data_IF_937176101623
#
_entry.id   IF_937176101623
#
_cell.length_a   1.000
_cell.length_b   1.000
_cell.length_c   1.000
_cell.angle_alpha   90.00
_cell.angle_beta   90.00
_cell.angle_gamma   90.00
#
_symmetry.space_group_name_H-M   'P 1'
#
loop_
_entity.id
_entity.type
_entity.pdbx_description
1 polymer ?
#
# COMPACT_ATOMS: atom_id res chain seq x y z
N UNK A 1 -0.52 16.29 22.91
CA UNK A 1 -0.29 17.60 22.82
C UNK A 1 1.05 18.55 23.60
N UNK A 2 1.87 18.87 23.14
CA UNK A 2 3.01 18.89 23.95
C UNK A 2 2.95 20.82 24.23
N UNK A 3 3.34 21.42 25.44
CA UNK A 3 3.22 22.79 25.56
C UNK A 3 3.72 23.85 24.52
N UNK A 4 4.69 23.48 23.38
CA UNK A 4 5.27 24.03 22.03
C UNK A 4 3.96 24.35 21.24
N UNK A 5 3.11 23.16 21.12
CA UNK A 5 2.10 23.26 20.03
C UNK A 5 1.18 24.10 20.09
N UNK A 6 0.94 24.49 21.64
CA UNK A 6 -0.51 25.08 21.65
C UNK A 6 -0.30 26.81 21.60
N UNK A 7 1.23 27.23 21.80
CA UNK A 7 1.71 27.76 21.29
C UNK A 7 1.56 28.76 19.80
N UNK A 8 2.20 27.85 19.05
CA UNK A 8 2.20 28.26 17.61
C UNK A 8 0.29 28.10 17.17
N UNK A 9 -0.55 28.13 17.77
CA UNK A 9 -2.02 27.86 17.29
C UNK A 9 -2.44 28.88 17.56
N UNK A 10 -1.81 29.51 18.62
CA UNK A 10 -2.61 30.70 19.26
C UNK A 10 -1.57 31.88 18.62
N UNK A 11 -0.51 32.21 18.31
CA UNK A 11 -0.07 33.13 17.59
C UNK A 11 -0.75 33.12 16.25
N UNK A 12 -0.90 31.79 15.39
CA UNK A 12 -1.46 31.95 14.03
C UNK A 12 -2.84 32.60 14.22
N UNK A 13 -3.97 31.97 14.82
CA UNK A 13 -5.12 32.75 14.93
C UNK A 13 -4.89 33.78 15.32
N UNK A 14 -4.21 34.45 16.60
CA UNK A 14 -3.85 36.43 16.48
C UNK A 14 -3.66 36.87 15.55
N UNK A 15 -3.01 36.29 14.21
CA UNK A 15 -2.26 37.17 13.32
C UNK A 15 -3.33 37.05 12.80
N UNK A 16 -3.73 35.85 12.06
CA UNK A 16 -5.50 35.88 11.34
C UNK A 16 -6.75 36.81 12.25
N UNK A 17 -6.74 37.31 13.11
CA UNK A 17 -8.00 38.53 13.98
C UNK A 17 -7.42 39.37 13.92
N UNK A 18 -6.08 39.38 13.55
CA UNK A 18 -5.39 41.26 13.69
C UNK A 18 -5.24 41.47 12.53
N UNK A 19 -5.29 40.96 11.36
CA UNK A 19 -6.04 41.15 9.93
C UNK A 19 -6.61 41.35 9.35
N UNK A 20 -8.00 40.79 10.03
CA UNK A 20 -9.33 40.63 9.90
C UNK A 20 -10.57 42.14 10.65
N UNK A 21 -9.52 42.59 12.03
CA UNK A 21 -9.45 43.50 12.35
C UNK A 21 -9.41 44.83 11.66
N UNK A 22 -8.12 45.04 11.44
CA UNK A 22 -7.68 46.14 10.50
C UNK A 22 -8.61 46.47 9.33
N UNK A 23 -8.83 45.04 8.72
CA UNK A 23 -9.38 45.59 7.26
C UNK A 23 -10.85 45.96 7.70
N UNK A 24 -11.83 45.52 8.71
CA UNK A 24 -12.71 46.09 9.24
C UNK A 24 -12.91 47.81 9.57
N UNK A 25 -11.51 47.78 10.51
CA UNK A 25 -11.27 49.40 10.50
C UNK A 25 -10.73 50.13 9.76
N UNK A 26 -10.56 49.68 8.83
CA UNK A 26 -9.83 50.51 7.34
C UNK A 26 -11.04 50.73 6.70
N UNK A 27 -11.81 49.81 6.34
CA UNK A 27 -12.79 49.96 6.20
C UNK A 27 -14.28 51.30 6.48
N UNK A 28 -14.57 50.88 7.90
CA UNK A 28 -15.35 52.11 8.74
C UNK A 28 -14.84 53.46 8.24
N UNK A 29 -12.77 53.62 8.23
CA UNK A 29 -12.68 55.06 8.50
C UNK A 29 -12.84 55.32 6.72
N UNK A 30 -12.19 54.71 5.69
CA UNK A 30 -12.43 55.58 4.54
C UNK A 30 -14.25 55.81 3.93
N UNK A 31 -14.71 54.91 4.98
CA UNK A 31 -16.75 55.37 4.62
C UNK A 31 -16.96 54.51 3.19
N UNK A 32 -16.12 53.30 2.92
CA UNK A 32 -16.53 52.40 1.78
C UNK A 32 -17.85 51.70 2.40
N UNK A 33 -18.84 51.95 2.02
CA UNK A 33 -20.45 51.58 1.54
C UNK A 33 -19.97 50.18 1.46
N UNK A 34 -19.43 49.16 2.50
CA UNK A 34 -19.11 47.41 2.70
C UNK A 34 -20.33 47.19 1.65
N UNK A 35 -21.70 46.82 1.77
CA UNK A 35 -22.50 46.90 0.82
C UNK A 35 -22.26 46.75 -0.42
N UNK A 36 -21.75 48.56 -1.04
CA UNK A 36 -21.83 48.71 -2.02
C UNK A 36 -20.49 47.84 -2.88
N UNK A 37 -18.83 47.87 -1.98
CA UNK A 37 -18.22 46.65 -2.46
C UNK A 37 -18.60 45.19 -2.13
N UNK A 38 -19.26 45.18 -2.17
CA UNK A 38 -19.95 43.43 -1.99
C UNK A 38 -20.63 43.46 -2.95
N UNK A 39 -20.91 44.62 -3.26
CA UNK A 39 -22.21 44.16 -4.46
C UNK A 39 -21.16 44.57 -5.77
N UNK A 40 -20.95 45.45 -5.48
CA UNK A 40 -19.87 45.05 -6.98
C UNK A 40 -18.78 44.17 -7.06
N UNK A 41 -18.32 43.04 -6.27
CA UNK A 41 -17.58 42.03 -6.21
C UNK A 41 -18.71 40.86 -6.69
N UNK A 42 -20.44 40.95 -6.15
CA UNK A 42 -20.88 39.82 -6.80
C UNK A 42 -21.61 40.13 -8.55
N UNK A 43 -21.61 41.27 -8.71
CA UNK A 43 -21.89 41.93 -9.89
C UNK A 43 -20.76 41.22 -10.88
N UNK A 44 -19.57 41.16 -10.80
CA UNK A 44 -18.58 41.37 -11.45
C UNK A 44 -18.20 39.63 -11.61
N UNK A 45 -18.52 38.96 -10.06
CA UNK A 45 -18.97 37.61 -10.34
C UNK A 45 -20.06 37.03 -11.27
N UNK A 46 -20.99 37.26 -10.98
CA UNK A 46 -22.29 37.06 -12.36
C UNK A 46 -21.92 37.09 -13.68
N UNK A 47 -21.65 38.11 -14.09
CA UNK A 47 -20.80 39.21 -14.75
C UNK A 47 -19.74 37.70 -15.95
N UNK A 48 -18.92 37.84 -14.79
CA UNK A 48 -18.02 36.34 -15.04
C UNK A 48 -18.64 35.32 -15.83
N UNK A 49 -19.32 34.83 -14.57
CA UNK A 49 -20.28 33.61 -14.93
C UNK A 49 -21.55 33.51 -16.45
N UNK A 50 -21.98 34.50 -16.43
CA UNK A 50 -22.87 34.95 -17.76
C UNK A 50 -21.78 34.62 -19.22
N UNK A 51 -20.64 35.41 -18.75
CA UNK A 51 -19.65 35.56 -19.65
C UNK A 51 -19.05 34.09 -20.06
N UNK A 52 -18.83 33.51 -19.24
CA UNK A 52 -18.20 31.81 -19.21
C UNK A 52 -19.17 30.87 -20.03
N UNK A 53 -20.56 31.26 -19.16
CA UNK A 53 -21.90 30.32 -19.61
C UNK A 53 -22.30 31.09 -21.39
N UNK A 54 -21.93 32.35 -21.56
CA UNK A 54 -22.62 32.48 -22.70
C UNK A 54 -21.35 32.58 -23.92
N UNK A 55 -19.97 32.22 -23.71
CA UNK A 55 -19.60 31.49 -24.70
C UNK A 55 -20.60 30.26 -25.48
N UNK A 56 -20.51 30.79 -26.54
CA UNK A 56 -20.94 29.80 -27.77
C UNK A 56 -20.08 28.47 -27.69
N UNK A 57 -19.65 27.76 -27.20
CA UNK A 57 -18.85 26.34 -26.88
C UNK A 57 -19.20 25.51 -28.60
N UNK A 58 -18.03 26.08 -29.15
CA UNK A 58 -17.91 25.22 -30.45
C UNK A 58 -17.40 23.80 -29.99
N UNK A 59 -17.96 22.91 -30.64
CA UNK A 59 -17.96 22.17 -30.59
C UNK A 59 -15.81 21.27 -30.25
N UNK A 60 -15.60 21.65 -31.31
CA UNK A 60 -14.40 21.84 -31.31
C UNK A 60 -13.63 22.30 -29.55
N UNK A 61 -13.88 23.12 -28.78
CA UNK A 61 -13.32 23.44 -27.64
C UNK A 61 -13.65 22.74 -26.79
N UNK A 62 -14.61 21.82 -26.22
CA UNK A 62 -15.44 20.87 -25.70
C UNK A 62 -13.85 19.22 -26.03
N UNK A 63 -13.82 19.22 -27.43
CA UNK A 63 -13.13 18.13 -27.91
C UNK A 63 -11.80 18.06 -27.38
N UNK A 64 -11.35 19.85 -27.62
CA UNK A 64 -9.75 19.62 -26.60
C UNK A 64 -9.75 19.98 -25.45
N UNK A 65 -10.90 20.71 -24.91
CA UNK A 65 -10.81 19.86 -23.42
C UNK A 65 -10.59 18.38 -22.83
N UNK A 66 -11.55 17.73 -23.58
CA UNK A 66 -11.73 16.25 -23.17
C UNK A 66 -10.15 15.52 -23.46
N UNK A 67 -9.54 16.26 -24.87
CA UNK A 67 -7.82 15.82 -25.32
C UNK A 67 -6.95 15.96 -24.00
N UNK A 68 -7.27 17.42 -23.47
CA UNK A 68 -6.25 17.89 -22.50
C UNK A 68 -6.15 16.99 -20.95
N UNK A 69 -7.63 16.74 -20.60
CA UNK A 69 -7.86 15.59 -19.35
C UNK A 69 -7.29 13.90 -19.64
N UNK A 70 -7.24 13.63 -20.79
CA UNK A 70 -6.99 12.61 -21.22
C UNK A 70 -5.31 12.60 -21.24
N UNK A 71 -4.66 13.31 -21.57
CA UNK A 71 -3.13 13.78 -21.49
C UNK A 71 -2.69 13.90 -19.95
N UNK A 72 -3.79 14.17 -19.59
CA UNK A 72 -2.85 14.57 -18.08
C UNK A 72 -3.23 13.92 -17.13
N UNK A 73 -4.26 13.45 -17.09
CA UNK A 73 -4.52 11.38 -16.55
C UNK A 73 -3.38 10.27 -17.13
N UNK A 74 -3.04 10.55 -18.24
CA UNK A 74 -2.27 9.54 -18.74
C UNK A 74 -0.94 9.67 -18.19
N UNK A 75 -0.47 11.35 -18.40
CA UNK A 75 0.98 11.75 -17.46
C UNK A 75 0.71 11.32 -15.93
N UNK A 76 -0.35 11.54 -15.26
CA UNK A 76 -0.31 11.22 -13.89
C UNK A 76 0.10 9.76 -13.75
N UNK A 77 -0.42 9.09 -14.78
CA UNK A 77 -0.53 7.55 -14.33
C UNK A 77 0.85 7.36 -14.93
N UNK A 78 2.06 7.67 -15.77
CA UNK A 78 3.17 7.49 -16.09
C UNK A 78 3.92 7.67 -15.07
N UNK A 79 4.04 8.54 -14.37
CA UNK A 79 4.10 8.99 -13.29
C UNK A 79 4.40 8.65 -12.00
N UNK A 80 3.39 8.07 -11.50
CA UNK A 80 2.75 6.97 -10.80
C UNK A 80 3.66 5.83 -11.17
N UNK A 81 3.52 5.41 -12.11
CA UNK A 81 4.08 4.19 -12.63
C UNK A 81 5.91 4.28 -12.47
N UNK A 82 6.10 5.31 -12.64
CA UNK A 82 7.93 5.74 -12.68
C UNK A 82 7.83 5.73 -11.35
N UNK A 83 7.52 6.36 -10.29
CA UNK A 83 7.74 6.85 -9.41
C UNK A 83 7.93 5.98 -8.38
N UNK A 84 7.02 4.33 -8.78
CA UNK A 84 8.21 3.30 -8.32
C UNK A 84 9.66 3.13 -8.33
N UNK A 85 10.27 4.04 -6.79
CA UNK A 85 11.90 3.99 -7.12
C UNK A 85 12.17 2.82 -7.34
N UNK A 86 13.41 2.44 -7.57
CA UNK A 86 14.17 1.24 -7.58
C UNK A 86 14.07 0.70 -6.35
N UNK A 87 12.74 -0.15 -5.85
CA UNK A 87 12.68 -1.09 -4.91
C UNK A 87 13.87 -2.08 -4.76
N UNK A 88 14.90 -1.99 -4.26
CA UNK A 88 15.16 -2.83 -3.69
C UNK A 88 15.00 -3.93 -2.91
N UNK A 89 14.85 -4.90 -4.02
CA UNK A 89 13.61 -5.97 -3.30
C UNK A 89 14.14 -6.29 -2.03
N UNK A 90 13.53 -6.22 -1.14
CA UNK A 90 13.12 -6.61 0.40
C UNK A 90 14.21 -7.44 0.65
N UNK A 91 14.59 -7.52 1.78
CA UNK A 91 15.67 -8.98 1.85
C UNK A 91 14.65 -9.86 2.65
N UNK A 92 13.42 -10.05 2.98
CA UNK A 92 12.37 -10.66 3.59
C UNK A 92 11.99 -11.56 2.35
N UNK A 93 11.85 -11.13 1.60
CA UNK A 93 11.30 -11.44 -0.13
C UNK A 93 12.59 -12.85 -0.49
N UNK A 94 13.21 -12.60 0.12
CA UNK A 94 14.26 -14.50 0.01
C UNK A 94 13.68 -15.26 0.84
N UNK A 95 13.00 -15.23 2.02
CA UNK A 95 12.32 -15.81 2.24
C UNK A 95 11.08 -17.04 2.09
N UNK A 96 11.63 -17.62 1.12
CA UNK A 96 10.72 -18.44 0.67
C UNK A 96 11.06 -20.14 0.98
N UNK A 97 12.05 -20.83 1.91
CA UNK A 97 11.99 -22.12 2.37
C UNK A 97 12.42 -22.36 3.64
N UNK A 98 12.28 -23.13 4.25
CA UNK A 98 12.76 -23.61 5.83
C UNK A 98 12.77 -25.26 6.25
N UNK A 99 13.54 -25.15 7.42
CA UNK A 99 12.99 -26.64 7.95
C UNK A 99 12.10 -26.53 8.99
N UNK A 100 11.53 -27.51 9.14
CA UNK A 100 10.30 -27.57 10.51
C UNK A 100 10.25 -29.45 11.00
N UNK A 101 10.52 -29.12 12.59
CA UNK A 101 10.64 -30.84 12.81
C UNK A 101 11.02 -31.74 11.79
N UNK A 102 12.40 -31.26 10.88
CA UNK A 102 13.63 -32.68 9.92
C UNK A 102 12.06 -32.43 8.65
N UNK A 103 11.39 -31.43 8.01
CA UNK A 103 10.79 -31.94 6.82
C UNK A 103 11.03 -30.25 6.18
N UNK A 104 11.51 -30.40 5.03
CA UNK A 104 11.83 -29.33 4.33
C UNK A 104 10.42 -28.43 3.78
N UNK A 105 10.38 -27.14 3.61
CA UNK A 105 8.93 -26.48 3.19
C UNK A 105 9.46 -25.58 2.42
N UNK A 106 8.75 -25.44 1.19
CA UNK A 106 8.96 -24.35 0.14
C UNK A 106 8.04 -23.40 0.35
N UNK A 107 7.53 -22.27 -0.18
CA UNK A 107 6.55 -21.31 -0.27
C UNK A 107 7.23 -20.06 -0.92
N UNK A 108 5.71 -19.37 -1.46
CA UNK A 108 6.34 -18.45 -2.27
C UNK A 108 5.40 -17.22 -1.60
N UNK A 109 5.81 -15.75 -1.50
CA UNK A 109 5.55 -14.63 -1.34
C UNK A 109 4.72 -13.79 -1.96
N UNK A 110 3.46 -13.86 -1.59
CA UNK A 110 2.59 -12.52 -2.39
C UNK A 110 2.07 -11.92 -1.65
N UNK A 111 2.39 -10.31 -2.78
CA UNK A 111 1.56 -8.97 -2.13
C UNK A 111 -0.27 -9.23 -2.41
N UNK A 112 -0.54 -8.91 -1.51
CA UNK A 112 -1.98 -8.51 -1.92
C UNK A 112 -2.13 -7.41 -1.94
N UNK A 113 -3.10 -6.59 -2.43
CA UNK A 113 -4.21 -5.78 -2.87
C UNK A 113 -4.03 -4.85 -1.52
N UNK A 114 -4.04 -5.19 -0.26
CA UNK A 114 -3.98 -4.60 0.91
C UNK A 114 -2.60 -4.21 1.00
N UNK A 115 -1.52 -4.06 0.39
CA UNK A 115 0.22 -3.88 0.69
C UNK A 115 0.14 -5.62 1.69
N UNK A 116 -0.27 -5.98 2.41
CA UNK A 116 0.37 -7.21 2.93
C UNK A 116 1.21 -8.20 2.14
N UNK A 117 1.98 -8.50 3.08
CA UNK A 117 2.57 -10.05 2.07
C UNK A 117 1.91 -11.28 3.14
N UNK A 118 1.93 -12.46 1.83
CA UNK A 118 1.58 -13.53 2.52
C UNK A 118 2.29 -15.05 1.96
N UNK A 119 1.84 -15.64 2.82
CA UNK A 119 2.39 -17.03 2.43
C UNK A 119 2.03 -17.68 1.72
N UNK A 120 2.26 -18.20 0.02
CA UNK A 120 0.80 -18.49 -1.03
C UNK A 120 2.06 -20.03 -1.32
N UNK A 121 1.27 -21.60 -1.70
CA UNK A 121 1.74 -22.29 -2.03
C UNK A 121 2.73 -23.33 -1.37
N UNK A 122 2.27 -23.30 0.28
CA UNK A 122 3.40 -23.70 1.18
C UNK A 122 2.87 -25.57 0.87
N UNK A 123 4.37 -25.85 0.83
CA UNK A 123 4.37 -27.36 0.56
C UNK A 123 5.48 -28.26 1.00
N UNK A 124 5.64 -29.18 1.59
CA UNK A 124 6.83 -30.08 1.69
C UNK A 124 7.61 -30.27 0.56
N UNK A 125 8.84 -30.21 0.61
CA UNK A 125 10.06 -30.17 -0.25
C UNK A 125 11.14 -31.63 0.18
N UNK A 126 12.00 -32.40 -0.65
CA UNK A 126 12.49 -33.18 -0.34
C UNK A 126 13.96 -31.93 -0.09
N UNK A 127 15.19 -32.66 0.38
CA UNK A 127 16.71 -32.11 0.31
C UNK A 127 16.77 -31.77 -1.10
N UNK A 128 16.80 -32.54 -2.08
CA UNK A 128 16.89 -32.30 -3.78
C UNK A 128 16.08 -31.27 -4.54
N UNK A 129 15.16 -30.86 -3.36
CA UNK A 129 14.13 -29.67 -4.14
C UNK A 129 13.22 -30.20 -4.97
N UNK A 130 12.65 -31.89 -4.97
CA UNK A 130 11.66 -31.98 -5.39
C UNK A 130 10.27 -32.08 -4.69
N UNK A 131 9.06 -32.03 -5.33
CA UNK A 131 8.25 -32.53 -4.45
C UNK A 131 7.68 -33.83 -3.90
N UNK A 132 7.31 -34.05 -2.46
CA UNK A 132 7.18 -35.62 -2.02
C UNK A 132 5.44 -35.71 -2.29
N UNK A 133 5.62 -37.04 -2.28
CA UNK A 133 4.14 -37.42 -2.37
C UNK A 133 3.96 -38.28 -1.03
N UNK A 134 2.61 -39.00 -0.43
CA UNK A 134 2.28 -39.94 0.20
C UNK A 134 2.60 -41.39 -0.14
N UNK A 135 3.37 -42.04 0.74
CA UNK A 135 2.91 -43.48 0.65
C UNK A 135 2.65 -44.09 1.90
N UNK A 136 2.00 -45.47 2.05
CA UNK A 136 1.88 -46.24 3.13
C UNK A 136 2.63 -47.79 3.05
N UNK A 137 3.04 -47.73 1.84
CA UNK A 137 3.91 -48.86 1.53
C UNK A 137 5.41 -48.87 0.87
N UNK A 138 6.27 -48.96 1.25
CA UNK A 138 7.38 -48.83 0.17
C UNK A 138 8.47 -49.81 -0.01
N UNK A 139 8.60 -50.67 -0.31
CA UNK A 139 9.45 -52.14 -0.60
C UNK A 139 8.97 -52.97 0.33
N UNK A 140 8.97 -53.74 1.45
CA UNK A 140 8.25 -54.43 2.38
C UNK A 140 8.08 -53.97 3.44
N UNK A 141 7.95 -52.92 3.66
CA UNK A 141 7.39 -52.33 4.81
C UNK A 141 6.15 -51.76 4.17
N UNK A 142 5.33 -51.55 5.97
CA UNK A 142 4.21 -50.95 5.88
C UNK A 142 3.93 -50.12 6.92
N UNK A 143 3.72 -49.19 6.42
CA UNK A 143 3.59 -47.78 7.64
C UNK A 143 2.38 -47.29 8.33
N UNK A 144 1.53 -47.24 9.67
CA UNK A 144 0.78 -47.38 10.35
C UNK A 144 -0.34 -45.78 9.66
N UNK A 145 0.88 -45.06 9.19
CA UNK A 145 -0.01 -43.53 8.89
C UNK A 145 1.54 -43.51 7.29
N UNK A 146 0.88 -42.73 6.64
CA UNK A 146 1.23 -42.25 5.47
C UNK A 146 2.23 -41.46 5.45
N UNK A 147 3.20 -42.05 5.31
CA UNK A 147 4.92 -41.06 4.84
C UNK A 147 4.83 -40.58 3.34
N UNK A 148 6.07 -39.16 4.04
CA UNK A 148 6.57 -38.41 2.72
C UNK A 148 7.32 -39.35 1.87
N UNK A 149 7.44 -39.48 0.82
CA UNK A 149 8.28 -40.06 0.04
C UNK A 149 8.94 -39.12 -0.99
N UNK A 150 9.84 -39.12 -1.50
CA UNK A 150 10.58 -38.70 -2.85
C UNK A 150 10.89 -39.20 -3.68
N UNK A 151 10.35 -39.26 -4.78
CA UNK A 151 10.60 -40.08 -6.39
C UNK A 151 11.99 -40.03 -6.83
N UNK A 152 12.52 -38.81 -6.74
CA UNK A 152 13.71 -38.79 -6.90
C UNK A 152 14.95 -38.95 -6.48
N UNK A 153 15.08 -39.41 -4.87
CA UNK A 153 16.04 -39.70 -4.58
C UNK A 153 15.38 -41.23 -3.71
N UNK A 154 13.80 -41.57 -3.83
CA UNK A 154 13.58 -42.81 -3.92
C UNK A 154 13.69 -43.20 -1.92
N UNK A 155 13.40 -42.04 -1.56
CA UNK A 155 13.58 -42.33 -0.17
C UNK A 155 12.15 -41.62 0.93
N UNK A 156 12.21 -42.55 1.85
CA UNK A 156 10.75 -42.21 2.85
C UNK A 156 11.75 -41.06 3.55
N UNK A 157 10.94 -39.54 4.24
CA UNK A 157 11.25 -38.91 4.90
C UNK A 157 10.35 -39.32 6.20
N UNK A 158 11.53 -39.83 7.19
CA UNK A 158 11.52 -40.64 8.63
C UNK A 158 10.43 -39.70 9.41
N UNK A 159 10.78 -37.84 9.23
CA UNK A 159 10.07 -37.13 10.44
C UNK A 159 8.07 -37.46 10.05
N UNK A 160 7.47 -36.96 11.24
CA UNK A 160 6.11 -37.14 11.25
C UNK A 160 5.49 -36.32 10.68
N UNK A 161 4.68 -36.44 9.77
CA UNK A 161 3.81 -35.82 8.77
C UNK A 161 2.08 -36.08 8.73
N UNK A 162 1.81 -34.85 9.01
CA UNK A 162 0.33 -34.70 9.00
C UNK A 162 -0.29 -33.52 8.85
N UNK A 163 -1.85 -33.39 8.74
CA UNK A 163 -2.04 -31.74 8.71
C UNK A 163 -2.03 -31.05 9.38
N UNK A 164 -2.18 -31.51 11.00
CA UNK A 164 -1.44 -30.26 11.91
C UNK A 164 -0.16 -30.18 12.04
N UNK A 165 1.12 -30.65 11.82
CA UNK A 165 2.15 -30.71 11.82
C UNK A 165 2.03 -29.44 10.44
N UNK A 166 1.31 -30.03 9.53
CA UNK A 166 1.74 -28.65 8.19
C UNK A 166 1.15 -27.47 8.83
N UNK A 167 0.24 -27.27 9.20
CA UNK A 167 -0.51 -25.77 9.51
C UNK A 167 0.37 -25.07 10.99
N UNK A 168 0.80 -25.87 11.79
CA UNK A 168 2.16 -25.46 13.13
C UNK A 168 2.98 -24.86 12.00
N UNK A 169 3.80 -25.71 11.07
CA UNK A 169 4.88 -25.14 9.99
C UNK A 169 4.48 -24.07 9.55
N UNK A 170 3.51 -24.05 8.96
CA UNK A 170 2.86 -22.45 8.31
C UNK A 170 2.85 -21.50 8.96
N UNK A 171 2.38 -21.77 10.27
CA UNK A 171 2.07 -20.76 11.27
C UNK A 171 3.32 -19.97 11.42
N UNK A 172 4.34 -21.37 12.37
CA UNK A 172 5.80 -21.15 12.71
C UNK A 172 6.67 -19.72 11.47
N UNK A 173 6.87 -20.47 10.19
CA UNK A 173 6.88 -19.73 8.91
C UNK A 173 6.77 -18.16 8.63
N UNK A 174 4.77 -18.25 9.21
CA UNK A 174 4.01 -17.39 8.74
C UNK A 174 4.53 -15.95 10.10
N UNK A 175 5.07 -16.11 11.28
CA UNK A 175 5.13 -15.33 12.50
C UNK A 175 6.87 -15.47 12.18
N UNK A 176 7.65 -15.62 11.80
CA UNK A 176 9.11 -15.43 11.45
C UNK A 176 9.44 -14.50 10.17
N UNK A 177 8.03 -14.64 9.17
CA UNK A 177 8.23 -13.86 7.90
C UNK A 177 7.30 -12.52 8.67
N UNK A 178 6.54 -12.52 9.42
CA UNK A 178 6.01 -10.96 10.11
C UNK A 178 7.67 -10.40 11.05
N UNK A 179 8.48 -11.17 11.65
CA UNK A 179 9.33 -10.26 12.04
C UNK A 179 10.22 -10.01 11.54
N UNK A 180 10.87 -10.83 10.24
CA UNK A 180 11.50 -10.18 9.23
C UNK A 180 11.02 -8.45 8.68
N UNK A 181 9.60 -8.98 8.48
CA UNK A 181 9.37 -7.28 7.76
C UNK A 181 9.49 -6.13 9.18
N UNK A 182 8.81 -6.95 10.49
CA UNK A 182 8.97 -5.26 10.97
C UNK A 182 10.80 -5.13 11.27
N UNK A 183 11.24 -6.08 11.42
CA UNK A 183 13.08 -5.89 11.07
C UNK A 183 13.38 -4.93 10.03
N UNK A 184 12.78 -5.30 8.74
CA UNK A 184 13.06 -4.36 7.56
C UNK A 184 12.29 -2.97 7.30
N UNK A 185 11.18 -2.82 8.10
CA UNK A 185 10.23 -1.48 8.25
C UNK A 185 11.05 -0.66 9.59
N UNK A 186 11.82 -1.41 10.21
CA UNK A 186 12.70 -0.42 11.60
C UNK A 186 13.69 0.00 10.88
N UNK A 187 13.94 -0.93 10.00
CA UNK A 187 15.44 -0.43 9.78
C UNK A 187 15.67 0.82 8.30
N UNK A 188 14.06 1.17 7.83
CA UNK A 188 13.78 2.11 6.63
C UNK A 188 13.63 3.65 7.95
N UNK A 189 12.95 3.50 8.62
CA UNK A 189 12.59 4.50 9.91
C UNK A 189 13.97 5.07 10.04
N UNK A 190 15.55 4.78 9.93
CA UNK A 190 16.17 5.10 11.14
C UNK A 190 16.66 6.41 9.62
#
# INVERSE_FOLDING_TARGET
MNKKEKSGLYVFISAVAINVISSIIYAIIEKVDFFTALKSIWKILITFLVNLLSIELRLWQVLVFLLILVFVNKLYFDIKSKSKVNTIRPVFMDFTNGVYKGIHYKWELVKTYDNRIKIENFRPICHCGAELTTKRQHNHISYGKEKLFCVNCDEIIEADFDYEIKEDAKLYFSNELNKKINQYNESIQV
#
